data_IF_685622859688
#
_entry.id   IF_685622859688
#
_cell.length_a   1.000
_cell.length_b   1.000
_cell.length_c   1.000
_cell.angle_alpha   90.00
_cell.angle_beta   90.00
_cell.angle_gamma   90.00
#
_symmetry.space_group_name_H-M   'P 1'
#
loop_
_entity.id
_entity.type
_entity.pdbx_description
1 polymer ?
#
# COMPACT_ATOMS: atom_id res chain seq x y z
N UNK A 1 -6.22 20.70 13.39
CA UNK A 1 -5.23 19.65 12.93
C UNK A 1 -5.18 18.95 11.86
N UNK A 2 -3.86 18.71 11.64
CA UNK A 2 -3.49 18.69 10.45
C UNK A 2 -3.59 16.74 10.17
N UNK A 3 -4.42 16.35 9.07
CA UNK A 3 -4.67 15.13 8.62
C UNK A 3 -3.75 14.70 8.15
N UNK A 4 -3.36 13.36 8.54
CA UNK A 4 -2.25 12.13 8.61
C UNK A 4 -2.14 11.74 6.55
N UNK A 5 -1.07 12.18 6.05
CA UNK A 5 -1.47 12.28 4.76
C UNK A 5 -0.91 10.62 4.45
N UNK A 6 -1.38 10.00 3.38
CA UNK A 6 -1.06 8.87 2.75
C UNK A 6 -1.57 8.79 1.52
N UNK A 7 -0.54 7.62 0.80
CA UNK A 7 -0.43 8.02 -0.94
C UNK A 7 -1.02 6.04 -1.14
N UNK A 8 -1.46 6.59 -2.23
CA UNK A 8 -2.27 5.00 -2.88
C UNK A 8 -2.01 4.88 -3.84
N UNK A 9 -1.87 3.84 -4.55
CA UNK A 9 -1.90 3.85 -5.87
C UNK A 9 -1.79 1.73 -6.17
N UNK A 10 -2.42 1.77 -7.70
CA UNK A 10 -2.02 0.71 -8.52
C UNK A 10 -0.46 0.34 -8.92
N UNK A 11 -0.14 -0.66 -8.43
CA UNK A 11 1.28 -0.84 -8.98
C UNK A 11 1.35 -1.40 -10.27
N UNK A 12 2.27 -1.32 -10.99
CA UNK A 12 3.08 -1.73 -12.39
C UNK A 12 2.08 -1.57 -13.38
N UNK A 13 1.95 -2.29 -14.24
CA UNK A 13 1.12 -2.58 -15.46
C UNK A 13 -0.17 -2.76 -15.30
N UNK A 14 -0.98 -2.37 -13.63
CA UNK A 14 -2.12 -2.30 -13.65
C UNK A 14 -2.97 -1.73 -13.98
N UNK A 15 -4.36 -1.69 -14.19
CA UNK A 15 -4.91 -0.70 -14.80
C UNK A 15 -6.54 -0.77 -14.10
N UNK A 16 -6.64 -1.93 -12.47
CA UNK A 16 -7.89 -1.67 -12.15
C UNK A 16 -7.94 -0.75 -11.47
N UNK A 17 -8.67 0.06 -11.43
CA UNK A 17 -9.27 1.47 -11.02
C UNK A 17 -10.00 1.74 -9.45
N UNK A 18 -11.03 0.45 -10.14
CA UNK A 18 -12.29 0.56 -8.93
C UNK A 18 -12.02 0.79 -7.71
N UNK A 19 -11.34 -0.51 -6.99
CA UNK A 19 -10.73 -1.15 -6.11
C UNK A 19 -9.54 0.26 -5.46
N UNK A 20 -9.35 0.89 -6.24
CA UNK A 20 -8.53 1.66 -5.68
C UNK A 20 -9.61 3.25 -5.27
N UNK A 21 -10.46 3.51 -5.87
CA UNK A 21 -11.24 4.51 -5.83
C UNK A 21 -12.09 4.23 -4.74
N UNK A 22 -11.77 3.16 -4.69
CA UNK A 22 -12.87 2.42 -3.08
C UNK A 22 -12.43 2.76 -1.85
N UNK A 23 -10.88 2.61 -1.38
CA UNK A 23 -9.71 2.74 -0.90
C UNK A 23 -9.69 4.22 -0.35
N UNK A 24 -9.79 4.92 -1.79
CA UNK A 24 -9.93 6.18 -1.34
C UNK A 24 -10.92 6.90 -0.85
N UNK A 25 -12.03 6.80 -1.03
CA UNK A 25 -13.41 7.22 -0.86
C UNK A 25 -13.11 6.36 1.06
N UNK A 26 -12.95 5.13 1.21
CA UNK A 26 -13.19 4.90 2.71
C UNK A 26 -12.29 5.53 3.78
N UNK A 27 -10.77 6.36 2.91
CA UNK A 27 -9.78 6.67 4.21
C UNK A 27 -10.08 7.93 4.04
N UNK A 28 -10.39 8.62 3.03
CA UNK A 28 -11.22 10.26 3.22
C UNK A 28 -12.56 9.80 4.12
N UNK A 29 -13.45 9.58 4.23
CA UNK A 29 -14.35 8.90 5.01
C UNK A 29 -13.48 8.99 6.66
N UNK A 30 -12.44 8.16 6.81
CA UNK A 30 -11.74 7.96 7.64
C UNK A 30 -11.19 9.18 8.31
N UNK A 31 -10.72 9.93 7.76
CA UNK A 31 -10.02 11.53 8.04
C UNK A 31 -8.66 11.73 7.69
N UNK A 32 -8.06 10.54 6.59
CA UNK A 32 -6.70 10.36 6.29
C UNK A 32 -7.01 11.60 4.88
N UNK A 33 -5.54 12.40 4.71
CA UNK A 33 -5.30 13.34 3.38
C UNK A 33 -5.09 11.79 2.31
N UNK A 34 -5.75 11.67 1.62
CA UNK A 34 -5.42 10.35 0.26
C UNK A 34 -4.45 11.41 -0.71
N UNK A 35 -4.28 10.97 -1.30
CA UNK A 35 -2.58 11.05 -2.44
C UNK A 35 -3.06 9.52 -3.48
N UNK A 36 -4.09 10.10 -4.18
CA UNK A 36 -4.33 8.78 -5.19
C UNK A 36 -3.32 9.21 -6.14
N UNK A 37 -2.50 8.07 -6.59
CA UNK A 37 -1.57 8.02 -8.15
C UNK A 37 -1.98 7.47 -8.95
N UNK A 38 -3.32 6.81 -8.84
CA UNK A 38 -4.15 6.58 -10.03
C UNK A 38 -3.12 4.42 -10.30
N UNK A 39 -3.73 4.11 -11.42
CA UNK A 39 -3.17 3.52 -11.87
C UNK A 39 -1.49 2.86 -12.35
N UNK A 40 -1.37 1.89 -13.30
CA UNK A 40 0.60 2.03 -13.69
C UNK A 40 1.30 2.79 -12.53
N UNK A 41 1.42 2.74 -11.75
CA UNK A 41 2.10 3.61 -10.57
C UNK A 41 3.33 2.55 -10.72
N UNK A 42 4.77 3.66 -10.78
CA UNK A 42 6.15 2.81 -10.71
C UNK A 42 6.21 2.87 -9.41
N UNK A 43 7.38 2.17 -8.74
CA UNK A 43 7.99 2.21 -7.19
C UNK A 43 9.05 3.66 -7.01
N UNK A 44 9.10 4.02 -7.78
CA UNK A 44 9.68 5.87 -7.49
C UNK A 44 8.79 6.37 -7.53
N UNK A 45 7.56 6.06 -8.36
CA UNK A 45 6.38 7.27 -8.24
C UNK A 45 5.69 7.29 -6.67
N UNK A 46 5.44 6.21 -6.30
CA UNK A 46 5.44 5.76 -4.68
C UNK A 46 5.96 6.61 -3.79
N UNK A 47 7.41 6.37 -3.89
CA UNK A 47 8.32 7.13 -3.36
C UNK A 47 8.41 8.93 -3.58
N UNK A 48 9.04 9.19 -4.37
CA UNK A 48 8.83 10.33 -4.58
C UNK A 48 7.61 11.01 -4.16
N UNK A 49 6.28 10.66 -3.98
CA UNK A 49 4.72 11.40 -3.74
C UNK A 49 5.04 11.05 -2.04
N UNK A 50 5.67 10.15 -1.29
CA UNK A 50 5.85 10.17 -0.16
C UNK A 50 6.66 11.20 0.19
N UNK A 51 7.37 11.52 -0.17
CA UNK A 51 8.71 12.52 -0.13
C UNK A 51 8.11 13.52 0.44
N UNK A 52 7.51 13.93 -1.23
CA UNK A 52 6.90 15.29 -1.73
C UNK A 52 5.83 15.81 -0.11
N UNK A 53 5.10 14.81 -0.34
CA UNK A 53 3.71 15.03 0.81
C UNK A 53 3.59 14.57 2.26
N UNK A 54 5.23 14.14 2.41
CA UNK A 54 5.45 13.70 3.48
C UNK A 54 4.47 13.09 4.74
N UNK A 55 3.89 11.88 3.23
CA UNK A 55 2.99 11.02 3.99
C UNK A 55 3.77 9.58 5.15
N UNK A 56 2.84 9.32 5.79
CA UNK A 56 2.97 8.20 6.78
C UNK A 56 2.81 6.87 6.06
N UNK A 57 2.13 7.07 5.32
CA UNK A 57 1.77 5.30 4.85
C UNK A 57 1.82 5.16 3.23
N UNK A 58 2.19 3.96 2.94
CA UNK A 58 1.43 3.94 1.65
C UNK A 58 0.81 2.49 1.41
N UNK A 59 0.00 2.51 0.36
CA UNK A 59 -0.80 1.58 0.65
C UNK A 59 -1.00 0.99 -1.11
N UNK A 60 -0.51 -0.27 -1.68
CA UNK A 60 -0.32 -0.56 -2.74
C UNK A 60 -1.05 -1.13 -3.12
N UNK A 61 -1.78 -1.56 -4.50
CA UNK A 61 -2.89 -2.45 -4.75
C UNK A 61 -2.10 -3.33 -5.92
N UNK A 62 -2.55 -4.56 -6.08
CA UNK A 62 -2.05 -5.66 -6.98
C UNK A 62 -3.08 -6.24 -7.53
N UNK A 63 -3.69 -6.27 -8.25
CA UNK A 63 -5.12 -7.14 -9.38
C UNK A 63 -5.09 -7.76 -10.28
N UNK A 64 -3.72 -7.88 -10.73
CA UNK A 64 -3.94 -8.64 -12.03
C UNK A 64 -2.73 -9.86 -11.93
N UNK A 65 -2.23 -10.08 -9.74
CA UNK A 65 -1.50 -11.63 -9.80
C UNK A 65 -0.47 -11.00 -9.97
N UNK A 66 0.97 -10.45 -10.06
CA UNK A 66 2.31 -9.64 -10.46
C UNK A 66 2.52 -8.93 -9.47
N UNK A 67 1.93 -8.48 -8.06
CA UNK A 67 2.26 -8.05 -6.92
C UNK A 67 3.81 -7.98 -6.73
N UNK A 68 4.36 -9.75 -6.45
CA UNK A 68 5.63 -10.19 -5.83
C UNK A 68 6.53 -9.33 -6.91
N UNK A 69 6.70 -9.47 -7.80
CA UNK A 69 7.22 -8.71 -9.16
C UNK A 69 7.49 -7.52 -8.99
N UNK A 70 6.36 -6.96 -8.95
CA UNK A 70 6.33 -5.72 -8.95
C UNK A 70 6.48 -4.36 -7.15
N UNK A 71 6.40 -5.33 -6.54
CA UNK A 71 6.70 -4.72 -5.23
C UNK A 71 8.48 -5.05 -4.82
N UNK A 72 8.88 -5.99 -5.32
CA UNK A 72 10.22 -6.09 -5.17
C UNK A 72 10.75 -4.92 -4.69
N UNK A 73 11.44 -4.61 -4.15
CA UNK A 73 12.46 -3.58 -3.74
C UNK A 73 11.75 -2.48 -3.56
N UNK A 74 10.33 -1.94 -3.64
CA UNK A 74 9.82 -0.93 -3.03
C UNK A 74 10.27 -0.57 -1.44
N UNK A 75 10.51 -1.83 -0.31
CA UNK A 75 10.78 -1.28 0.97
C UNK A 75 12.05 -0.71 0.72
N UNK A 76 13.33 -1.45 0.60
CA UNK A 76 14.63 -0.85 0.07
C UNK A 76 14.72 0.59 -0.30
N UNK A 77 13.87 0.69 -1.15
CA UNK A 77 13.80 2.16 -2.30
C UNK A 77 13.29 2.98 -1.02
N UNK A 78 12.16 2.79 -0.58
CA UNK A 78 12.11 3.70 1.09
C UNK A 78 12.78 3.94 2.21
N UNK A 79 13.68 2.70 2.61
CA UNK A 79 14.88 3.29 2.91
C UNK A 79 15.80 3.77 2.71
N UNK A 80 15.97 3.45 1.34
CA UNK A 80 17.37 4.54 0.59
C UNK A 80 17.17 5.50 0.86
N UNK A 81 15.73 5.97 0.70
CA UNK A 81 15.10 7.37 0.67
C UNK A 81 15.24 8.26 1.96
N UNK A 82 15.22 7.40 2.82
CA UNK A 82 15.57 7.81 4.89
C UNK A 82 13.96 8.16 5.03
N UNK A 83 13.29 7.31 4.25
CA UNK A 83 11.57 6.90 4.44
C UNK A 83 11.53 5.86 5.93
N UNK A 84 10.51 6.55 7.00
CA UNK A 84 10.33 6.01 7.87
C UNK A 84 8.96 6.00 8.02
N UNK A 85 7.83 4.81 6.86
CA UNK A 85 7.12 4.76 6.22
C UNK A 85 6.65 3.37 6.86
N UNK A 86 5.02 3.67 6.92
CA UNK A 86 4.25 2.26 6.44
C UNK A 86 3.78 1.74 5.53
N UNK A 87 4.36 0.67 5.07
CA UNK A 87 3.85 -0.22 3.77
C UNK A 87 2.78 -0.87 4.00
N UNK A 88 1.80 -1.27 2.93
CA UNK A 88 0.66 -1.83 3.27
C UNK A 88 0.37 -2.22 1.80
N UNK A 89 -0.04 -3.53 1.41
CA UNK A 89 0.12 -4.27 -0.16
C UNK A 89 -0.99 -4.95 0.16
N UNK A 90 -2.09 -4.84 -0.69
CA UNK A 90 -3.25 -6.22 -1.33
C UNK A 90 -3.80 -6.09 -2.17
N UNK A 91 -4.57 -7.25 -2.29
CA UNK A 91 -5.27 -7.52 -3.88
C UNK A 91 -4.66 -8.66 -4.10
N UNK A 92 -4.93 -8.91 -5.19
CA UNK A 92 -4.11 -10.40 -5.91
C UNK A 92 -2.90 -10.69 -6.16
N UNK A 93 -1.89 -10.81 -5.52
CA UNK A 93 -0.57 -10.66 -5.77
C UNK A 93 0.48 -11.50 -5.77
N UNK A 94 -0.25 -13.16 -6.84
CA UNK A 94 0.77 -13.83 -7.17
C UNK A 94 -0.52 -14.05 -8.34
N UNK A 95 0.00 -15.33 -9.39
CA UNK A 95 -0.43 -15.55 -9.81
C UNK A 95 -0.53 -17.31 -9.54
N UNK A 96 -1.79 -18.06 -9.39
CA UNK A 96 -1.86 -19.28 -9.11
C UNK A 96 -2.45 -19.84 -7.85
N UNK A 97 -2.47 -20.94 -7.69
CA UNK A 97 -3.15 -20.65 -5.93
C UNK A 97 -1.61 -21.49 -5.08
N UNK A 98 -1.89 -19.91 -4.16
CA UNK A 98 -0.45 -19.85 -2.88
C UNK A 98 -1.39 -19.63 -2.02
N UNK A 99 -0.60 -20.51 -0.52
CA UNK A 99 -1.14 -20.30 0.72
C UNK A 99 -1.01 -18.66 1.00
N UNK A 100 -1.59 -17.99 1.85
CA UNK A 100 -1.68 -16.61 2.08
C UNK A 100 -0.51 -16.35 3.12
N UNK A 101 -0.73 -17.33 3.93
CA UNK A 101 0.16 -17.36 4.98
C UNK A 101 1.45 -17.21 4.07
N UNK A 102 2.27 -17.96 3.31
CA UNK A 102 3.44 -17.71 2.51
C UNK A 102 3.52 -16.46 1.39
N UNK A 103 2.41 -16.17 1.11
CA UNK A 103 2.64 -14.50 0.32
C UNK A 103 2.36 -13.67 1.34
N UNK A 104 1.62 -13.89 2.50
CA UNK A 104 2.54 -12.73 3.01
C UNK A 104 3.72 -13.05 3.83
N UNK A 105 4.22 -13.33 4.21
CA UNK A 105 5.77 -13.85 4.62
C UNK A 105 6.85 -13.32 3.28
N UNK A 106 6.74 -13.54 2.30
CA UNK A 106 7.35 -13.04 1.38
C UNK A 106 7.06 -11.87 1.52
N UNK A 107 6.24 -11.26 1.48
CA UNK A 107 5.95 -9.71 1.04
C UNK A 107 6.35 -9.20 2.88
N UNK A 108 5.63 -9.50 3.53
CA UNK A 108 6.46 -9.12 5.04
C UNK A 108 8.31 -8.81 4.87
N UNK A 109 8.90 -9.87 4.25
CA UNK A 109 10.66 -9.86 3.96
C UNK A 109 11.34 -9.12 2.95
N UNK A 110 9.88 -8.30 2.16
CA UNK A 110 10.32 -7.42 0.70
C UNK A 110 10.29 -6.21 1.67
N UNK A 111 9.47 -5.95 3.23
CA UNK A 111 10.22 -4.55 3.83
C UNK A 111 8.13 -4.25 3.89
N UNK A 112 7.18 -4.86 4.08
CA UNK A 112 5.30 -4.25 4.10
C UNK A 112 5.35 -4.75 5.43
N UNK A 113 4.30 -3.73 6.38
CA UNK A 113 4.24 -4.27 7.34
C UNK A 113 2.71 -4.93 7.13
N UNK A 114 1.97 -4.70 6.35
CA UNK A 114 0.72 -5.17 6.34
C UNK A 114 0.49 -6.09 4.67
N UNK A 115 0.13 -7.34 4.74
CA UNK A 115 -0.42 -8.04 3.64
C UNK A 115 -1.70 -8.73 3.67
N UNK A 116 -2.90 -8.09 2.52
CA UNK A 116 -4.52 -8.25 2.51
C UNK A 116 -4.83 -9.20 1.28
N UNK A 117 -5.56 -9.93 1.47
CA UNK A 117 -5.92 -10.91 0.27
C UNK A 117 -6.81 -10.51 -0.06
N UNK A 118 -7.01 -10.65 -1.46
CA UNK A 118 -8.12 -10.16 -1.64
C UNK A 118 -9.13 -10.52 -1.41
N UNK A 119 -10.44 -9.60 -1.35
CA UNK A 119 -11.81 -9.55 -0.60
C UNK A 119 -11.54 -9.01 0.62
N UNK A 120 -10.67 -8.51 1.30
CA UNK A 120 -10.15 -8.30 2.70
C UNK A 120 -11.38 -6.85 3.03
N UNK A 121 -11.48 -7.18 4.07
CA UNK A 121 -12.21 -5.83 4.33
C UNK A 121 -11.61 -4.39 4.41
N UNK A 122 -12.09 -3.55 3.94
CA UNK A 122 -11.79 -2.07 4.34
C UNK A 122 -11.46 -1.54 5.47
N UNK A 123 -12.67 -1.74 6.27
CA UNK A 123 -12.65 -1.02 7.61
C UNK A 123 -11.59 -1.75 8.48
N UNK A 124 -11.21 -3.36 8.09
CA UNK A 124 -10.08 -3.44 9.06
C UNK A 124 -8.79 -3.57 8.93
N UNK A 125 -8.37 -2.95 7.45
CA UNK A 125 -7.43 -1.91 7.17
C UNK A 125 -7.19 -0.58 7.84
N UNK A 126 -8.26 -0.12 7.82
CA UNK A 126 -8.28 1.24 8.43
C UNK A 126 -8.24 1.09 9.83
N UNK A 127 -8.51 0.48 10.52
CA UNK A 127 -7.99 0.00 12.04
C UNK A 127 -7.22 -0.44 12.28
N UNK A 128 -5.98 -0.80 11.34
CA UNK A 128 -4.64 -1.61 11.55
C UNK A 128 -4.24 -0.26 11.19
N UNK A 129 -4.08 0.18 10.19
CA UNK A 129 -3.42 1.84 9.92
C UNK A 129 -3.36 2.55 10.81
N UNK A 130 -4.61 2.98 11.49
CA UNK A 130 -4.69 4.20 12.67
C UNK A 130 -3.84 3.40 13.68
N UNK A 131 -3.85 2.12 14.31
CA UNK A 131 -3.42 1.23 15.30
C UNK A 131 -1.80 2.06 14.86
N UNK A 132 -1.32 1.49 13.67
CA UNK A 132 0.17 1.42 13.62
C UNK A 132 1.01 2.51 13.71
N UNK A 133 0.20 3.58 13.33
CA UNK A 133 0.30 5.08 13.32
C UNK A 133 0.71 5.60 14.53
N UNK A 134 -0.31 5.20 15.63
CA UNK A 134 -0.21 5.39 16.75
C UNK A 134 0.70 4.88 17.43
N UNK A 135 1.07 3.51 17.27
CA UNK A 135 1.98 2.89 17.98
C UNK A 135 3.43 3.44 17.23
N UNK A 136 3.92 3.73 16.14
CA UNK A 136 4.94 4.47 15.49
C UNK A 136 5.28 6.01 15.94
N UNK A 137 3.98 6.50 16.34
CA UNK A 137 4.10 8.19 17.31
C UNK A 137 4.94 7.99 18.20
#
# INVERSE_FOLDING_TARGET
>A
MEKTTIVIGVIGADVHAVGNRIIEYAMNQAGFNVVNLGVMVSQKEFVDAAIETNAKAIIVSSLYGHGELDCRGLGDACKEAGLDILLYVGGNLVVGKSDFEVVEEKFKKMGFDRVYPPGSDIEQGIRDLMADLKNKA
#
